data_IF_516733028364
#
_entry.id   IF_516733028364
#
_cell.length_a   1.000
_cell.length_b   1.000
_cell.length_c   1.000
_cell.angle_alpha   90.00
_cell.angle_beta   90.00
_cell.angle_gamma   90.00
#
_symmetry.space_group_name_H-M   'P 1'
#
loop_
_entity.id
_entity.type
_entity.pdbx_description
1 polymer ?
#
# COMPACT_ATOMS: atom_id res chain seq x y z
N UNK A 1 -14.01 -13.17 5.67
CA UNK A 1 -14.92 -12.62 7.05
C UNK A 1 -16.55 -13.07 6.48
N UNK A 2 -16.88 -14.10 5.41
CA UNK A 2 -18.24 -14.45 5.14
C UNK A 2 -19.04 -15.15 6.05
N UNK A 3 -18.51 -15.71 6.92
CA UNK A 3 -19.30 -16.23 7.94
C UNK A 3 -19.91 -15.12 9.00
N UNK A 4 -19.13 -14.18 9.22
CA UNK A 4 -19.23 -13.23 9.85
C UNK A 4 -20.52 -12.29 9.10
N UNK A 5 -20.57 -12.10 8.12
CA UNK A 5 -21.27 -11.13 7.12
C UNK A 5 -22.57 -12.02 7.24
N UNK A 6 -22.45 -13.83 7.39
CA UNK A 6 -23.49 -14.70 7.27
C UNK A 6 -24.69 -14.83 8.45
N UNK A 7 -24.22 -13.99 9.51
CA UNK A 7 -24.87 -13.85 10.95
C UNK A 7 -24.21 -14.95 11.81
N UNK A 8 -23.26 -15.45 11.15
CA UNK A 8 -22.53 -16.58 12.52
C UNK A 8 -21.67 -15.97 13.28
N UNK A 9 -21.43 -16.19 14.88
CA UNK A 9 -20.69 -15.18 15.45
C UNK A 9 -19.28 -16.43 15.29
N UNK A 10 -18.34 -15.67 15.40
CA UNK A 10 -17.12 -16.06 14.82
C UNK A 10 -16.20 -15.22 15.74
N UNK A 11 -14.78 -16.13 16.13
CA UNK A 11 -13.54 -15.45 16.66
C UNK A 11 -12.66 -15.40 15.92
N UNK A 12 -11.41 -14.64 15.41
CA UNK A 12 -10.44 -14.31 15.36
C UNK A 12 -9.17 -14.27 15.54
N UNK A 13 -8.22 -14.93 15.89
CA UNK A 13 -7.08 -14.76 16.55
C UNK A 13 -5.92 -14.41 15.57
N UNK A 14 -5.25 -13.62 16.23
CA UNK A 14 -4.10 -12.96 15.40
C UNK A 14 -2.92 -12.34 16.64
N UNK A 15 -2.00 -13.38 15.98
CA UNK A 15 -0.63 -13.17 16.89
C UNK A 15 0.26 -12.13 17.16
N UNK A 16 -0.17 -11.20 15.61
CA UNK A 16 0.59 -10.16 15.61
C UNK A 16 -0.19 -8.93 15.34
N UNK A 17 0.36 -7.10 16.26
CA UNK A 17 -0.58 -6.52 16.17
C UNK A 17 -1.58 -5.69 15.17
N UNK A 18 -1.58 -6.10 14.01
CA UNK A 18 -2.25 -5.95 13.05
C UNK A 18 -3.14 -7.24 12.38
N UNK A 19 -4.00 -7.11 12.37
CA UNK A 19 -5.04 -8.45 11.25
C UNK A 19 -4.63 -7.88 9.70
N UNK A 20 -4.72 -9.37 9.01
CA UNK A 20 -4.50 -8.87 7.20
C UNK A 20 -3.33 -9.78 6.97
N UNK A 21 -2.40 -10.39 7.94
CA UNK A 21 -1.33 -11.37 7.89
C UNK A 21 -0.46 -10.73 6.98
N UNK A 22 0.60 -11.64 6.43
CA UNK A 22 1.97 -11.16 5.25
C UNK A 22 1.57 -10.49 4.36
N UNK A 23 0.74 -11.05 3.92
CA UNK A 23 0.01 -10.35 2.10
C UNK A 23 -0.02 -9.05 2.03
N UNK A 24 -0.79 -8.43 3.45
CA UNK A 24 -0.83 -7.07 3.68
C UNK A 24 0.22 -6.04 4.02
N UNK A 25 0.62 -6.74 4.97
CA UNK A 25 1.93 -5.81 6.23
C UNK A 25 3.32 -6.05 5.41
N UNK A 26 3.53 -6.86 4.85
CA UNK A 26 5.34 -7.61 4.74
C UNK A 26 5.69 -8.06 2.98
N UNK A 27 4.34 -8.57 2.40
CA UNK A 27 4.62 -8.95 1.46
C UNK A 27 3.64 -8.56 -0.24
N UNK A 28 2.70 -8.85 -0.47
CA UNK A 28 2.43 -8.53 -1.79
C UNK A 28 2.27 -7.05 -1.91
N UNK A 29 0.99 -6.95 -0.84
CA UNK A 29 0.55 -5.68 -0.83
C UNK A 29 1.73 -3.95 -0.65
N UNK A 30 2.75 -4.51 0.48
CA UNK A 30 3.89 -3.49 0.15
C UNK A 30 4.33 -3.86 -1.10
N UNK A 31 4.66 -4.90 -1.65
CA UNK A 31 5.75 -5.00 -2.60
C UNK A 31 4.92 -4.34 -3.95
N UNK A 32 3.52 -4.48 -4.34
CA UNK A 32 3.80 -3.90 -5.35
C UNK A 32 2.75 -2.58 -5.12
N UNK A 33 2.33 -1.91 -4.35
CA UNK A 33 2.53 -0.55 -3.99
C UNK A 33 3.65 0.60 -3.67
N UNK A 34 4.89 -0.38 -3.63
CA UNK A 34 6.31 0.25 -3.99
C UNK A 34 6.49 0.07 -5.10
N UNK A 35 6.33 -0.72 -5.85
CA UNK A 35 7.06 -1.21 -7.63
C UNK A 35 5.85 -0.28 -8.47
N UNK A 36 4.47 -0.13 -7.93
CA UNK A 36 4.06 1.42 -8.60
C UNK A 36 4.37 2.66 -8.50
N UNK A 37 4.72 2.83 -7.19
CA UNK A 37 5.23 4.27 -6.90
C UNK A 37 6.45 4.53 -7.88
N UNK A 38 7.52 3.14 -7.67
CA UNK A 38 8.70 3.54 -8.37
C UNK A 38 8.49 3.82 -10.10
N UNK A 39 7.46 2.92 -10.58
CA UNK A 39 6.82 2.70 -11.98
C UNK A 39 6.37 4.08 -12.27
N UNK A 40 5.17 4.80 -11.63
CA UNK A 40 4.95 5.93 -11.70
C UNK A 40 6.23 7.16 -11.85
N UNK A 41 7.15 6.76 -11.15
CA UNK A 41 8.24 8.26 -10.86
C UNK A 41 9.40 8.07 -12.14
N UNK A 42 9.27 7.08 -12.52
CA UNK A 42 10.08 6.51 -13.78
C UNK A 42 9.57 6.89 -14.97
N UNK A 43 8.31 7.00 -15.29
CA UNK A 43 7.05 7.17 -16.16
C UNK A 43 7.66 8.50 -16.09
N UNK A 44 7.28 9.56 -14.93
CA UNK A 44 7.01 10.97 -14.92
C UNK A 44 8.00 11.37 -15.27
N UNK A 45 9.33 11.11 -15.07
CA UNK A 45 10.72 11.51 -15.62
C UNK A 45 11.18 11.31 -16.61
N UNK A 46 10.62 10.43 -17.21
CA UNK A 46 11.12 9.72 -19.40
C UNK A 46 9.87 10.76 -20.06
N UNK A 47 8.77 11.44 -19.33
CA UNK A 47 7.51 11.91 -20.70
C UNK A 47 8.53 13.21 -21.10
N UNK A 48 8.81 13.76 -21.91
CA UNK A 48 9.02 14.77 -22.28
C UNK A 48 8.52 15.91 -21.93
N UNK A 49 7.06 16.09 -22.14
CA UNK A 49 6.40 17.47 -21.50
C UNK A 49 7.02 17.63 -20.06
N UNK A 50 7.64 16.97 -18.87
CA UNK A 50 7.57 17.32 -17.74
C UNK A 50 9.12 16.80 -17.39
N UNK A 51 10.05 16.45 -18.48
CA UNK A 51 11.91 16.50 -18.45
C UNK A 51 12.51 17.82 -18.76
N UNK A 52 11.62 18.50 -18.93
CA UNK A 52 12.16 19.88 -19.76
C UNK A 52 11.80 21.07 -18.37
N UNK A 53 10.95 20.56 -17.51
CA UNK A 53 10.67 21.21 -16.78
C UNK A 53 11.34 20.52 -15.54
N UNK A 54 12.52 21.74 -14.93
CA UNK A 54 13.25 21.08 -13.94
C UNK A 54 12.99 21.19 -12.81
N UNK A 55 11.88 20.97 -12.60
CA UNK A 55 11.10 20.40 -10.75
C UNK A 55 11.70 18.71 -10.72
N UNK A 56 12.55 18.87 -10.78
CA UNK A 56 13.11 17.23 -10.54
C UNK A 56 13.16 17.53 -8.93
N UNK A 57 11.71 17.02 -8.06
CA UNK A 57 12.07 16.91 -7.08
C UNK A 57 12.70 15.66 -7.20
N UNK A 58 13.86 15.76 -6.43
CA UNK A 58 14.59 14.50 -5.81
C UNK A 58 13.77 13.88 -4.67
N UNK A 59 12.78 12.52 -4.91
CA UNK A 59 12.06 12.12 -4.40
C UNK A 59 12.83 11.32 -3.69
N UNK A 60 12.93 11.07 -2.02
CA UNK A 60 13.98 10.15 -1.91
C UNK A 60 12.85 9.00 -1.17
N UNK A 61 13.89 7.82 -0.93
CA UNK A 61 13.13 6.55 -1.14
C UNK A 61 12.28 6.42 -0.08
N UNK A 62 12.69 7.13 0.92
CA UNK A 62 11.92 7.69 2.12
C UNK A 62 10.54 8.47 1.72
N UNK A 63 10.04 9.22 0.70
CA UNK A 63 8.93 9.94 0.48
C UNK A 63 8.28 8.83 -0.40
N UNK A 64 9.20 7.57 -1.28
CA UNK A 64 8.15 6.66 -1.67
C UNK A 64 7.60 5.47 -1.08
N UNK A 65 8.10 5.50 0.10
CA UNK A 65 7.78 4.38 1.19
C UNK A 65 6.72 4.77 2.01
N UNK A 66 6.86 6.14 2.40
CA UNK A 66 5.21 7.13 2.89
C UNK A 66 4.40 6.78 2.16
N UNK A 67 4.41 7.15 0.76
CA UNK A 67 3.34 7.00 -0.06
C UNK A 67 2.73 5.25 -0.34
N UNK A 68 3.61 4.33 -0.33
CA UNK A 68 3.65 2.79 0.37
C UNK A 68 3.07 2.05 1.25
N UNK A 69 3.19 3.12 2.23
CA UNK A 69 2.70 2.84 3.70
C UNK A 69 1.31 3.23 3.61
N UNK A 70 0.95 4.39 3.03
CA UNK A 70 -0.66 4.95 2.87
C UNK A 70 -1.23 3.97 2.06
N UNK A 71 -0.78 3.32 1.33
CA UNK A 71 -1.74 2.50 0.54
C UNK A 71 -1.76 0.99 1.67
N UNK A 72 -0.94 0.65 2.16
CA UNK A 72 -1.17 -0.45 3.13
C UNK A 72 -1.84 -0.15 3.90
N UNK A 73 -1.96 1.19 4.83
CA UNK A 73 -2.91 1.68 5.71
C UNK A 73 -4.38 1.76 5.48
N UNK A 74 -4.47 1.89 4.12
CA UNK A 74 -6.17 2.11 3.36
C UNK A 74 -6.28 0.79 3.35
N UNK A 75 -5.52 -0.24 2.69
CA UNK A 75 -6.33 -1.50 2.49
C UNK A 75 -6.38 -2.90 4.05
N UNK A 76 -5.50 -1.91 5.25
CA UNK A 76 -5.50 -2.95 6.54
C UNK A 76 -7.06 -1.82 6.89
N UNK A 77 -7.73 -0.75 6.81
CA UNK A 77 -8.61 -0.09 7.34
C UNK A 77 -9.90 -0.91 6.65
N UNK A 78 -10.17 -1.37 5.35
CA UNK A 78 -10.99 -1.91 4.67
C UNK A 78 -11.31 -3.45 5.29
N UNK A 79 -10.17 -3.91 5.91
CA UNK A 79 -10.22 -4.97 6.66
C UNK A 79 -10.49 -4.97 7.76
N UNK A 80 -10.51 -4.42 8.76
CA UNK A 80 -11.03 -4.05 9.84
C UNK A 80 -12.05 -3.40 10.33
N UNK A 81 -12.84 -2.44 9.27
CA UNK A 81 -14.11 -2.12 9.54
C UNK A 81 -15.03 -3.05 8.98
N UNK A 82 -15.77 -4.09 10.28
CA UNK A 82 -17.08 -4.92 9.60
C UNK A 82 -18.11 -4.71 10.11
#
# INVERSE_FOLDING_TARGET
MQLAKAGKRVAVIEKYHAVGGGCTHWGTIPSKALRHSVSRLIEYNNTPLFADNHVSRSLTFSDIMKHASGVIRSQTRLRSTF
#
